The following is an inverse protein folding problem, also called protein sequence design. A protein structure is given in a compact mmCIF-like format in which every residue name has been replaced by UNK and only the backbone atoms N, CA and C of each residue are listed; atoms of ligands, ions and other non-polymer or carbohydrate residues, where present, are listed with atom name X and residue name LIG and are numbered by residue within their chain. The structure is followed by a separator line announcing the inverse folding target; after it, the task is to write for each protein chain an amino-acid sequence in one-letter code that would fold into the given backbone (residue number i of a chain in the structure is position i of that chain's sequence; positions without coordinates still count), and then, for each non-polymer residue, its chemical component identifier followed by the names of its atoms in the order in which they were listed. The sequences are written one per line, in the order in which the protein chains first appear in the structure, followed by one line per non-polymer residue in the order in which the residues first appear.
data_IF_711366398737
#
_entry.id   IF_711366398737
#
_cell.length_a   1.000
_cell.length_b   1.000
_cell.length_c   1.000
_cell.angle_alpha   90.00
_cell.angle_beta   90.00
_cell.angle_gamma   90.00
#
_symmetry.space_group_name_H-M   'P 1'
#
loop_
_entity.id
_entity.type
_entity.pdbx_description
1 polymer ?
#
# COMPACT_ATOMS: atom_id res chain seq x y z
N UNK A 1 -33.71 -25.36 15.31
CA UNK A 1 -33.42 -24.49 14.13
C UNK A 1 -32.57 -23.80 14.44
N UNK A 2 -31.90 -23.73 13.32
CA UNK A 2 -30.60 -22.92 12.98
C UNK A 2 -30.27 -23.02 11.55
N UNK A 3 -30.78 -22.22 10.50
CA UNK A 3 -29.99 -22.41 9.29
C UNK A 3 -29.04 -21.37 9.22
N UNK A 4 -27.36 -21.81 9.66
CA UNK A 4 -26.55 -21.12 9.39
C UNK A 4 -26.42 -20.46 7.73
N UNK A 5 -26.52 -19.00 7.63
CA UNK A 5 -26.72 -18.32 6.41
C UNK A 5 -25.28 -18.34 5.85
N UNK A 6 -24.64 -19.59 5.21
CA UNK A 6 -23.76 -19.27 4.36
C UNK A 6 -24.22 -18.06 3.19
N UNK A 7 -22.92 -17.09 3.52
CA UNK A 7 -22.75 -15.92 3.08
C UNK A 7 -22.26 -16.60 1.79
N UNK A 8 -23.47 -16.60 0.15
CA UNK A 8 -22.89 -16.90 -0.71
C UNK A 8 -21.51 -16.10 -1.37
N UNK A 9 -20.18 -16.80 -0.91
CA UNK A 9 -19.23 -15.73 -1.57
C UNK A 9 -19.46 -15.44 -3.22
N UNK A 10 -19.92 -13.54 -3.09
CA UNK A 10 -20.11 -12.85 -4.74
C UNK A 10 -19.06 -13.35 -5.26
N UNK A 11 -19.61 -13.96 -6.43
CA UNK A 11 -18.25 -13.94 -7.74
C UNK A 11 -17.54 -12.96 -8.16
N UNK A 12 -16.21 -13.07 -7.62
CA UNK A 12 -15.50 -11.42 -8.18
C UNK A 12 -15.87 -11.01 -9.38
N UNK A 13 -15.95 -9.86 -9.44
CA UNK A 13 -16.11 -9.19 -11.03
C UNK A 13 -15.02 -9.63 -11.84
N UNK A 14 -14.62 -10.20 -12.47
CA UNK A 14 -13.68 -10.49 -13.97
C UNK A 14 -13.57 -9.16 -14.91
N UNK A 15 -12.31 -8.60 -14.44
CA UNK A 15 -11.96 -7.47 -15.75
C UNK A 15 -11.44 -7.91 -16.86
N UNK A 16 -12.19 -7.78 -18.00
CA UNK A 16 -11.52 -8.08 -19.33
C UNK A 16 -10.45 -7.12 -19.50
N UNK A 17 -9.71 -7.31 -20.38
CA UNK A 17 -9.00 -6.31 -21.18
C UNK A 17 -10.04 -5.12 -21.71
N UNK A 18 -10.66 -5.54 -22.48
CA UNK A 18 -12.08 -4.48 -22.84
C UNK A 18 -12.36 -3.35 -22.13
N UNK A 19 -12.48 -3.95 -20.83
CA UNK A 19 -13.26 -3.20 -19.88
C UNK A 19 -11.83 -2.53 -19.13
N UNK A 20 -11.20 -3.08 -18.92
CA UNK A 20 -9.76 -2.04 -18.11
C UNK A 20 -9.43 -1.45 -19.26
N UNK A 21 -9.01 -1.07 -20.73
CA UNK A 21 -9.03 -0.02 -21.74
C UNK A 21 -10.06 0.96 -21.55
N UNK A 22 -11.42 0.67 -20.96
CA UNK A 22 -12.67 1.66 -21.17
C UNK A 22 -12.46 2.80 -19.41
N UNK A 23 -11.07 1.66 -18.41
CA UNK A 23 -10.77 3.06 -17.58
C UNK A 23 -9.70 3.61 -17.67
N UNK A 24 -8.86 3.43 -18.47
CA UNK A 24 -8.05 4.31 -19.35
C UNK A 24 -8.27 6.06 -19.12
N UNK A 25 -7.62 6.79 -18.73
CA UNK A 25 -7.89 8.18 -18.25
C UNK A 25 -6.47 8.87 -18.79
N UNK A 26 -6.38 10.20 -19.09
CA UNK A 26 -5.04 11.34 -18.99
C UNK A 26 -5.41 12.17 -17.82
N UNK A 27 -4.89 12.28 -16.57
CA UNK A 27 -4.43 13.07 -15.68
C UNK A 27 -4.20 14.46 -16.34
N UNK A 28 -4.56 16.00 -15.49
CA UNK A 28 -3.94 16.77 -15.39
C UNK A 28 -2.83 17.18 -16.12
N UNK A 29 -1.55 16.42 -15.77
CA UNK A 29 -0.14 16.40 -16.45
C UNK A 29 0.19 15.85 -17.52
N UNK A 30 -0.69 14.81 -17.63
CA UNK A 30 -0.88 14.47 -19.01
C UNK A 30 -0.25 13.02 -19.06
N UNK A 31 -0.62 12.16 -17.54
CA UNK A 31 -0.12 10.78 -17.42
C UNK A 31 -1.03 9.64 -18.13
N UNK A 32 -0.95 8.72 -17.90
CA UNK A 32 -1.44 7.40 -18.34
C UNK A 32 -1.78 6.85 -17.01
N UNK A 33 -3.13 7.37 -16.60
CA UNK A 33 -3.93 6.21 -15.38
C UNK A 33 -4.65 5.51 -15.68
N UNK A 34 -4.96 4.05 -15.31
CA UNK A 34 -5.51 3.31 -15.03
C UNK A 34 -6.61 3.30 -13.67
N UNK A 35 -7.76 3.29 -13.86
CA UNK A 35 -9.15 3.68 -12.55
C UNK A 35 -9.73 2.01 -12.36
N UNK A 36 -9.31 1.67 -11.72
CA UNK A 36 -10.33 0.45 -11.47
C UNK A 36 -10.41 0.49 -9.68
N UNK A 37 -10.82 1.73 -9.21
CA UNK A 37 -11.41 1.63 -7.75
C UNK A 37 -12.78 1.41 -8.12
N UNK A 38 -13.20 0.67 -7.07
CA UNK A 38 -14.56 0.69 -6.99
C UNK A 38 -15.17 -0.55 -7.92
N UNK A 39 -14.55 -1.51 -7.94
CA UNK A 39 -15.00 -2.66 -9.35
C UNK A 39 -15.60 -3.84 -8.36
N UNK A 40 -15.95 -4.25 -7.02
CA UNK A 40 -15.70 -4.98 -6.34
C UNK A 40 -14.30 -6.46 -6.90
N UNK A 41 -13.43 -6.05 -7.28
CA UNK A 41 -12.34 -6.82 -7.88
C UNK A 41 -11.69 -7.69 -6.76
N UNK A 42 -11.83 -9.05 -6.61
CA UNK A 42 -11.35 -9.63 -5.36
C UNK A 42 -9.54 -10.00 -5.62
N UNK A 43 -9.93 -10.19 -7.06
CA UNK A 43 -7.98 -10.73 -8.05
C UNK A 43 -7.48 -10.17 -8.17
N UNK A 44 -6.38 -9.67 -8.31
CA UNK A 44 -6.06 -8.96 -9.53
C UNK A 44 -6.24 -8.74 -10.69
N UNK A 45 -6.48 -8.62 -12.09
CA UNK A 45 -6.68 -8.87 -13.49
C UNK A 45 -5.90 -9.38 -14.02
N UNK A 46 -6.10 -10.68 -14.55
CA UNK A 46 -4.89 -11.05 -15.46
C UNK A 46 -4.29 -10.20 -16.99
N UNK A 47 -5.19 -9.67 -17.33
CA UNK A 47 -4.73 -8.40 -18.20
C UNK A 47 -4.33 -7.48 -17.91
N UNK A 48 -4.25 -6.93 -16.52
CA UNK A 48 -2.92 -5.79 -16.40
C UNK A 48 -1.72 -5.91 -16.98
N UNK A 49 -0.95 -6.99 -17.10
CA UNK A 49 0.38 -6.97 -17.56
C UNK A 49 0.39 -5.99 -19.34
N UNK A 50 -0.78 -6.01 -19.78
CA UNK A 50 -0.79 -5.50 -21.52
C UNK A 50 -1.09 -3.88 -21.17
N UNK A 51 -1.18 -3.42 -19.74
CA UNK A 51 -1.45 -2.26 -20.31
C UNK A 51 0.13 -1.26 -18.55
N UNK A 52 1.02 -2.31 -19.27
CA UNK A 52 2.45 -1.77 -18.48
C UNK A 52 2.51 -0.37 -18.57
N UNK A 53 2.26 0.15 -19.70
CA UNK A 53 2.85 1.74 -20.04
C UNK A 53 2.14 2.68 -19.35
N UNK A 54 1.51 2.13 -18.31
CA UNK A 54 0.28 3.60 -17.50
C UNK A 54 1.47 3.76 -16.45
N UNK A 55 1.06 4.85 -16.06
CA UNK A 55 1.75 5.84 -15.31
C UNK A 55 1.16 6.27 -13.42
N UNK A 56 -0.09 5.82 -13.76
CA UNK A 56 -0.65 5.58 -12.32
C UNK A 56 -1.95 4.43 -12.31
N UNK A 57 -1.89 4.08 -11.37
CA UNK A 57 -3.37 2.69 -10.81
C UNK A 57 -3.70 2.99 -9.90
N UNK A 58 -4.94 3.08 -9.90
CA UNK A 58 -6.12 2.76 -9.01
C UNK A 58 -6.67 1.56 -8.88
N UNK A 59 -6.62 1.04 -7.95
CA UNK A 59 -7.47 -0.15 -7.32
C UNK A 59 -7.72 0.10 -6.15
N UNK A 60 -8.53 1.07 -5.18
CA UNK A 60 -8.67 1.37 -4.34
C UNK A 60 -10.24 0.91 -4.51
N UNK A 61 -10.87 0.74 -2.71
CA UNK A 61 -12.17 0.26 -2.75
C UNK A 61 -12.25 -1.06 -3.48
N UNK A 62 -11.61 -2.13 -3.61
CA UNK A 62 -11.86 -3.28 -3.93
C UNK A 62 -11.94 -4.25 -2.93
N UNK A 63 -11.71 -6.14 -3.00
CA UNK A 63 -11.73 -6.63 -2.68
C UNK A 63 -10.34 -7.37 -2.50
N UNK A 64 -9.26 -6.73 -2.63
CA UNK A 64 -8.12 -7.70 -3.40
C UNK A 64 -6.99 -7.97 -2.14
N UNK A 65 -6.83 -9.29 -2.00
CA UNK A 65 -6.30 -9.95 -1.00
C UNK A 65 -5.00 -10.07 -1.65
N UNK A 66 -4.34 -10.44 -2.44
CA UNK A 66 -2.78 -10.21 -2.83
C UNK A 66 -2.50 -9.64 -3.87
N UNK A 67 -1.35 -8.95 -3.92
CA UNK A 67 -0.68 -8.28 -5.12
C UNK A 67 -0.09 -9.51 -5.80
N UNK A 68 -0.19 -10.13 -7.17
CA UNK A 68 0.54 -10.63 -7.89
C UNK A 68 2.22 -9.95 -8.37
N UNK A 69 3.30 -11.12 -8.57
CA UNK A 69 4.24 -10.51 -8.57
C UNK A 69 4.55 -9.88 -10.04
N UNK A 70 3.29 -10.05 -10.92
CA UNK A 70 3.72 -9.41 -12.66
C UNK A 70 3.66 -7.56 -12.06
N UNK A 71 2.95 -7.41 -11.01
CA UNK A 71 3.25 -6.05 -10.33
C UNK A 71 4.09 -4.91 -11.23
N UNK A 72 5.41 -5.94 -11.17
CA UNK A 72 6.88 -6.13 -11.66
C UNK A 72 6.78 -5.36 -13.56
N UNK A 73 5.83 -5.71 -13.90
CA UNK A 73 5.60 -5.14 -15.06
C UNK A 73 5.48 -3.65 -15.18
N UNK A 74 5.00 -2.96 -14.33
CA UNK A 74 4.55 -1.66 -14.82
C UNK A 74 5.83 -0.90 -14.09
N UNK A 75 6.40 -0.66 -14.64
CA UNK A 75 7.53 -0.02 -14.60
C UNK A 75 8.21 1.40 -14.37
N UNK A 76 7.06 2.19 -15.55
CA UNK A 76 6.68 3.66 -15.52
C UNK A 76 6.27 3.70 -14.58
N UNK A 77 5.26 3.33 -13.43
CA UNK A 77 4.09 3.62 -12.26
C UNK A 77 4.47 4.30 -11.57
N UNK A 78 4.17 5.62 -11.05
CA UNK A 78 4.57 6.43 -10.53
C UNK A 78 3.53 7.09 -9.02
N UNK A 79 2.45 6.36 -9.39
CA UNK A 79 1.29 6.17 -8.65
C UNK A 79 0.66 4.71 -8.44
N UNK A 80 0.56 3.99 -7.15
CA UNK A 80 -0.24 3.12 -6.77
C UNK A 80 -0.98 3.41 -5.73
N UNK A 81 -2.14 3.48 -6.06
CA UNK A 81 -3.69 3.84 -4.84
C UNK A 81 -4.35 1.86 -4.99
N UNK A 82 -4.01 1.20 -3.60
CA UNK A 82 -4.59 0.35 -3.01
C UNK A 82 -5.46 0.44 -1.45
N UNK A 83 -5.58 1.29 -1.64
CA UNK A 83 -6.71 1.79 -0.62
C UNK A 83 -8.07 0.73 -0.25
N UNK A 84 -8.03 0.77 1.17
CA UNK A 84 -9.55 0.19 1.21
C UNK A 84 -9.51 -1.29 0.28
N UNK A 85 -8.71 -2.01 0.53
CA UNK A 85 -8.82 -3.59 0.47
C UNK A 85 -8.39 -4.52 1.95
N UNK A 86 -8.18 -5.87 1.31
CA UNK A 86 -8.00 -6.83 1.76
C UNK A 86 -6.51 -7.71 2.37
N UNK A 87 -5.46 -6.53 2.13
CA UNK A 87 -4.06 -6.69 1.47
C UNK A 87 -3.17 -7.44 2.61
N UNK A 88 -3.11 -8.88 2.78
CA UNK A 88 -2.45 -9.46 4.18
C UNK A 88 -1.03 -9.10 4.22
N UNK A 89 -0.39 -9.10 2.28
CA UNK A 89 1.35 -9.16 2.42
C UNK A 89 1.12 -8.40 1.27
N UNK A 90 2.54 -8.08 0.52
CA UNK A 90 2.53 -7.63 -0.39
C UNK A 90 3.98 -8.43 -0.98
N UNK A 91 4.27 -8.56 -2.15
CA UNK A 91 5.53 -9.20 -2.65
C UNK A 91 6.27 -8.44 -2.87
N UNK A 92 7.67 -9.07 -2.96
CA UNK A 92 9.17 -9.04 -2.94
C UNK A 92 9.50 -8.41 -4.22
N UNK A 93 8.37 -8.63 -5.13
CA UNK A 93 8.40 -7.99 -6.55
C UNK A 93 8.10 -6.22 -6.91
N UNK A 94 7.24 -5.45 -5.52
CA UNK A 94 6.75 -4.36 -5.45
C UNK A 94 7.99 -3.52 -5.19
N UNK A 95 9.01 -4.25 -5.09
CA UNK A 95 10.17 -3.18 -4.96
C UNK A 95 10.93 -3.35 -6.38
N UNK A 96 10.68 -3.44 -7.56
CA UNK A 96 11.02 -3.11 -8.60
C UNK A 96 10.36 -1.86 -9.61
N UNK A 97 9.05 -1.33 -8.50
CA UNK A 97 8.50 0.13 -9.12
C UNK A 97 9.30 0.90 -8.56
N UNK A 98 10.72 1.26 -9.27
CA UNK A 98 11.38 2.25 -9.26
C UNK A 98 11.07 3.96 -8.93
N UNK A 99 10.17 3.58 -10.22
CA UNK A 99 9.56 5.21 -10.58
C UNK A 99 8.65 5.66 -9.50
N UNK A 100 8.08 4.48 -8.83
CA UNK A 100 6.79 4.97 -8.00
C UNK A 100 7.41 6.34 -6.34
N UNK A 101 6.43 6.98 -7.15
CA UNK A 101 6.44 8.54 -6.12
C UNK A 101 5.43 8.71 -4.94
N UNK A 102 4.27 8.03 -4.90
CA UNK A 102 3.21 7.95 -4.40
C UNK A 102 2.35 6.30 -3.92
N UNK A 103 2.73 5.69 -3.19
CA UNK A 103 2.05 4.23 -2.64
C UNK A 103 0.69 4.45 -1.38
N UNK A 104 -0.20 4.35 -1.97
CA UNK A 104 -1.45 4.53 -0.83
C UNK A 104 -1.75 2.82 -0.58
N UNK A 105 -1.19 2.36 0.79
CA UNK A 105 -1.91 0.77 0.89
C UNK A 105 -2.64 1.42 2.37
N UNK A 106 -3.53 2.57 2.56
CA UNK A 106 -3.86 2.42 3.97
C UNK A 106 -5.31 1.89 4.00
N UNK A 107 -5.57 1.19 5.11
CA UNK A 107 -7.48 0.05 5.10
C UNK A 107 -7.03 -0.60 4.68
N UNK A 108 -5.63 -1.20 4.73
CA UNK A 108 -6.01 -3.12 4.79
C UNK A 108 -5.67 -4.06 6.10
N UNK A 109 -4.97 -4.75 5.91
CA UNK A 109 -4.48 -5.75 6.60
C UNK A 109 -3.23 -6.09 6.50
N UNK A 110 -2.37 -5.49 6.15
CA UNK A 110 -0.98 -6.01 6.66
C UNK A 110 -0.39 -5.96 7.56
N UNK A 111 -0.05 -7.07 7.94
CA UNK A 111 0.74 -7.60 9.61
C UNK A 111 2.31 -7.42 9.25
N UNK A 112 2.97 -7.15 7.71
CA UNK A 112 4.35 -6.98 7.58
C UNK A 112 5.07 -6.09 6.59
N UNK A 113 6.10 -5.82 5.80
CA UNK A 113 6.53 -5.23 4.49
C UNK A 113 7.74 -6.07 4.49
N UNK A 114 7.66 -5.98 2.44
CA UNK A 114 8.65 -7.00 2.21
C UNK A 114 10.21 -6.01 2.27
N UNK A 115 11.12 -6.55 2.80
CA UNK A 115 12.66 -5.84 2.57
C UNK A 115 12.29 -4.67 1.24
N UNK A 116 12.36 -5.46 0.33
CA UNK A 116 12.10 -4.83 -0.83
C UNK A 116 11.54 -3.73 -1.29
N UNK A 117 10.68 -3.29 0.12
CA UNK A 117 10.34 -1.54 0.33
C UNK A 117 11.65 -0.56 -0.16
N UNK A 118 12.62 -0.94 0.58
CA UNK A 118 14.11 -0.18 0.48
C UNK A 118 14.48 0.14 -0.56
N UNK A 119 14.04 -0.47 -1.80
CA UNK A 119 14.20 -0.53 -2.93
C UNK A 119 13.52 0.76 -3.84
N UNK A 120 12.40 1.48 -3.34
CA UNK A 120 11.66 2.22 -3.95
C UNK A 120 12.14 3.82 -3.17
N UNK A 121 13.42 4.29 -3.86
CA UNK A 121 14.47 5.25 -4.09
C UNK A 121 13.94 6.71 -4.02
N UNK A 122 12.67 6.62 -5.03
CA UNK A 122 11.24 7.84 -5.73
C UNK A 122 10.56 8.07 -4.80
N UNK A 123 10.55 7.39 -3.81
CA UNK A 123 9.06 7.63 -3.32
C UNK A 123 8.76 8.47 -1.91
N UNK A 124 8.06 9.41 -2.35
CA UNK A 124 7.70 10.62 -1.38
C UNK A 124 6.72 10.58 -0.54
N UNK A 125 5.37 9.88 -0.57
CA UNK A 125 4.63 9.46 0.04
C UNK A 125 4.42 8.10 0.51
N UNK A 126 4.24 7.55 1.50
CA UNK A 126 3.90 6.62 1.58
C UNK A 126 2.88 6.13 3.05
N UNK A 127 1.57 5.55 2.48
CA UNK A 127 0.85 5.74 3.23
C UNK A 127 0.04 4.31 3.83
N UNK A 128 -0.01 4.00 5.14
CA UNK A 128 0.05 2.37 5.87
C UNK A 128 -0.95 2.73 6.82
N UNK A 129 -1.45 3.79 7.05
CA UNK A 129 -2.80 3.73 8.13
C UNK A 129 -3.70 2.76 8.29
N UNK A 130 -4.33 2.07 9.17
CA UNK A 130 -5.41 1.73 9.57
C UNK A 130 -4.91 -0.14 8.62
N UNK A 131 -3.65 -0.67 9.35
CA UNK A 131 -3.31 -1.71 9.11
C UNK A 131 -3.20 -2.46 10.22
N UNK A 132 -2.31 -3.77 10.33
CA UNK A 132 -1.82 -4.40 11.40
C UNK A 132 -0.37 -4.36 11.94
N UNK A 133 0.20 -3.42 11.58
CA UNK A 133 1.89 -3.37 11.55
C UNK A 133 2.13 -3.17 12.65
N UNK A 134 3.06 -4.01 13.65
CA UNK A 134 3.47 -3.52 15.22
C UNK A 134 5.42 -2.77 14.49
N UNK A 135 5.92 -3.35 13.17
CA UNK A 135 6.68 -3.34 13.05
C UNK A 135 7.26 -2.43 11.60
N UNK A 136 8.31 -2.10 11.11
CA UNK A 136 8.66 -1.92 9.64
C UNK A 136 10.25 -2.37 9.65
N UNK A 137 10.39 -3.08 8.37
CA UNK A 137 11.94 -3.67 7.95
C UNK A 137 12.39 -2.44 7.86
N UNK A 138 13.66 -2.97 8.46
CA UNK A 138 15.19 -1.96 8.23
C UNK A 138 15.25 -1.37 7.07
N UNK A 139 14.97 -2.09 5.83
CA UNK A 139 15.56 -1.38 4.80
C UNK A 139 14.68 -0.46 4.41
N UNK A 140 13.75 0.08 5.15
CA UNK A 140 12.87 1.24 4.72
C UNK A 140 13.26 2.39 4.77
N UNK A 141 14.50 2.35 6.21
CA UNK A 141 15.78 3.78 6.22
C UNK A 141 16.32 3.88 4.77
N UNK A 142 15.70 3.06 3.39
CA UNK A 142 17.00 3.03 2.82
C UNK A 142 16.03 3.98 1.59
N UNK A 143 14.28 4.54 1.60
CA UNK A 143 13.80 5.16 1.24
C UNK A 143 13.97 6.95 1.52
N UNK A 144 15.23 7.26 0.79
CA UNK A 144 15.74 8.56 1.02
C UNK A 144 15.27 9.72 0.46
N UNK A 145 13.81 9.78 -0.16
CA UNK A 145 13.19 10.36 -0.75
C UNK A 145 12.38 10.73 0.19
N UNK A 146 11.59 9.96 0.82
CA UNK A 146 10.26 9.89 1.47
C UNK A 146 10.37 11.39 2.86
N UNK A 147 9.51 11.99 2.18
CA UNK A 147 8.69 13.10 3.00
C UNK A 147 7.66 13.00 3.87
N UNK A 148 6.82 12.24 3.31
CA UNK A 148 5.58 11.60 4.06
C UNK A 148 5.16 10.08 4.74
N UNK A 149 5.04 9.99 5.42
CA UNK A 149 4.71 8.63 5.86
C UNK A 149 3.52 8.07 6.79
N UNK A 150 2.55 7.71 6.80
CA UNK A 150 1.38 7.48 7.48
C UNK A 150 1.14 6.37 8.12
N UNK A 151 1.59 6.22 9.45
CA UNK A 151 1.30 4.79 10.28
C UNK A 151 -0.06 5.13 11.11
N UNK A 152 -0.40 5.75 11.18
CA UNK A 152 -1.87 5.65 12.15
C UNK A 152 -3.09 4.65 12.21
N UNK A 153 -3.28 4.01 13.48
CA UNK A 153 -4.43 3.03 13.35
C UNK A 153 -3.42 1.92 13.14
N UNK A 154 -2.20 1.47 13.30
CA UNK A 154 -1.77 0.29 13.29
C UNK A 154 -1.12 0.00 15.27
N UNK A 155 -0.25 -1.23 15.18
CA UNK A 155 -0.12 -1.84 16.69
C UNK A 155 1.32 -1.46 17.06
N UNK A 156 1.71 -0.36 16.51
CA UNK A 156 3.34 -0.25 16.81
C UNK A 156 3.15 0.44 18.45
N UNK A 157 3.85 0.05 19.23
CA UNK A 157 4.00 -0.46 20.78
C UNK A 157 5.51 0.71 20.75
N UNK A 158 6.06 1.17 20.38
CA UNK A 158 7.40 1.80 20.02
C UNK A 158 7.30 2.90 18.84
N UNK A 159 8.25 4.20 18.58
CA UNK A 159 8.41 4.66 17.71
C UNK A 159 9.20 3.55 16.81
N UNK A 160 9.21 3.58 15.33
CA UNK A 160 9.97 3.20 14.67
C UNK A 160 11.43 3.60 14.74
N UNK A 161 12.25 3.14 15.17
CA UNK A 161 13.75 3.37 14.82
C UNK A 161 14.13 4.14 13.60
N UNK A 162 13.88 3.31 12.59
CA UNK A 162 14.12 2.99 11.79
C UNK A 162 14.12 4.67 10.54
N UNK A 163 13.06 5.23 11.54
CA UNK A 163 12.18 6.86 11.11
C UNK A 163 13.20 7.81 11.45
N UNK A 164 13.92 7.78 12.41
CA UNK A 164 15.38 8.83 12.56
C UNK A 164 16.56 8.91 11.61
N UNK A 165 16.38 7.42 10.33
CA UNK A 165 17.41 8.09 9.83
C UNK A 165 17.34 8.50 8.46
N UNK A 166 15.71 9.15 8.14
CA UNK A 166 15.25 9.53 7.34
C UNK A 166 15.50 10.77 7.26
N UNK A 167 16.40 11.50 6.44
CA UNK A 167 16.51 12.77 6.19
C UNK A 167 15.47 14.40 6.28
N UNK A 168 14.85 12.82 4.74
CA UNK A 168 13.99 13.99 4.52
C UNK A 168 12.41 14.10 4.56
N UNK A 169 12.39 13.41 6.04
CA UNK A 169 10.88 13.16 6.10
C UNK A 169 10.23 14.55 6.65
N UNK A 170 9.07 15.10 6.62
CA UNK A 170 8.50 16.15 7.34
C UNK A 170 7.91 16.04 7.61
N UNK A 171 6.76 14.59 7.51
CA UNK A 171 5.55 14.30 8.26
C UNK A 171 5.42 12.73 8.66
N UNK A 172 5.43 12.47 10.04
CA UNK A 172 5.16 11.39 10.45
C UNK A 172 4.07 11.14 11.22
N UNK A 173 2.57 10.29 10.93
CA UNK A 173 1.70 10.29 11.85
C UNK A 173 1.30 9.05 12.11
N UNK A 174 1.53 8.92 13.77
CA UNK A 174 1.78 7.25 14.29
C UNK A 174 0.27 7.19 15.10
N UNK A 175 -0.55 8.30 14.92
CA UNK A 175 -1.81 8.55 15.55
C UNK A 175 -2.26 7.13 15.83
N UNK A 176 -2.91 6.80 17.02
CA UNK A 176 -4.01 5.75 17.42
C UNK A 176 -3.11 4.16 17.16
N UNK A 177 -1.93 4.55 17.44
CA UNK A 177 -0.86 3.01 17.86
C UNK A 177 -0.92 2.85 19.71
N UNK A 178 -0.60 1.89 19.69
CA UNK A 178 -0.79 1.55 21.50
C UNK A 178 1.30 1.43 21.43
N UNK A 179 1.38 3.00 21.32
CA UNK A 179 2.85 3.51 21.51
C UNK A 179 3.20 3.89 23.26
N UNK A 180 3.85 2.56 24.28
CA UNK A 180 4.24 3.19 25.13
C UNK A 180 5.48 4.50 25.69
N UNK A 181 5.18 5.43 26.16
CA UNK A 181 5.91 6.44 26.67
C UNK A 181 6.24 6.24 27.58
N UNK A 182 7.68 5.91 28.32
CA UNK A 182 8.47 5.77 29.37
C UNK A 182 7.77 6.67 29.90
N UNK A 183 6.55 7.06 31.17
CA UNK A 183 6.88 7.80 32.27
C UNK A 183 7.98 8.01 33.19
N UNK A 184 8.93 9.45 33.10
CA UNK A 184 9.40 9.28 33.88
C UNK A 184 9.62 9.49 35.24
N UNK A 185 8.43 9.09 35.43
CA UNK A 185 8.15 8.96 37.21
C UNK A 185 8.56 7.91 38.19
N UNK A 186 9.95 7.21 38.19
CA UNK A 186 10.40 6.37 38.83
C UNK A 186 11.95 6.72 38.82
N UNK A 187 12.23 7.65 38.82
CA UNK A 187 13.99 8.17 39.04
C UNK A 187 13.43 9.11 40.58
N UNK A 188 13.42 8.40 41.64
CA UNK A 188 13.19 9.03 43.06
C UNK A 188 14.14 7.38 43.78
N UNK A 189 14.56 7.27 43.80
CA UNK A 189 15.60 6.64 44.96
C UNK A 189 17.23 7.24 44.90
#
# INVERSE_FOLDING_TARGET
MAKGNKRKAAKSKTITLKVAKECLQLTLDGKLRLDLSFKEVSVMPKCLPKLCEVEEVDLSRNLITKIPDFIDYFLSLRLLDLHSNYLEELPASVGRLQNLLVLNLCNNRLSSLPSAMGLLKKLLTLSLGMNQLNNLPSSISALQELRHIGLSDNKFTRVPFCISRMDKLERVNLDRNPIVTEDKSNQSH
#
